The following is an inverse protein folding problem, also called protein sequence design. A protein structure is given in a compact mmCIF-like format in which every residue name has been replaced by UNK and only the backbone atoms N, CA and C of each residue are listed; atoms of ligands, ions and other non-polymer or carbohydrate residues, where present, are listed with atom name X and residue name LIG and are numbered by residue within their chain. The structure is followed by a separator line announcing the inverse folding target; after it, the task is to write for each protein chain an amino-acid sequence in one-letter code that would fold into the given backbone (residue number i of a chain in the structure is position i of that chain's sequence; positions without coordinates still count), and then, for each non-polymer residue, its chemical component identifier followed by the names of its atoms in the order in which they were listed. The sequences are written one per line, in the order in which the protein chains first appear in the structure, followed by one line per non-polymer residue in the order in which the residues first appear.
data_IF_384135945980
#
_entry.id   IF_384135945980
#
_cell.length_a   1.000
_cell.length_b   1.000
_cell.length_c   1.000
_cell.angle_alpha   90.00
_cell.angle_beta   90.00
_cell.angle_gamma   90.00
#
_symmetry.space_group_name_H-M   'P 1'
#
loop_
_entity.id
_entity.type
_entity.pdbx_description
1 polymer ?
#
# COMPACT_ATOMS: atom_id res chain seq x y z
N UNK A 1 21.19 18.92 32.33
CA UNK A 1 20.71 18.21 33.22
C UNK A 1 20.39 16.81 32.53
N UNK A 2 21.48 15.92 32.54
CA UNK A 2 20.68 14.06 32.23
C UNK A 2 20.14 13.85 33.14
N UNK A 3 18.80 13.40 33.27
CA UNK A 3 18.62 11.94 33.76
C UNK A 3 19.24 11.07 33.79
N UNK A 4 19.42 10.43 35.03
CA UNK A 4 20.09 9.41 35.84
C UNK A 4 19.61 7.90 34.90
N UNK A 5 18.20 8.20 34.42
CA UNK A 5 17.43 7.09 33.82
C UNK A 5 16.05 8.05 33.24
N UNK A 6 15.78 6.88 31.84
CA UNK A 6 14.55 7.10 31.17
C UNK A 6 13.39 6.39 31.70
N UNK A 7 13.15 5.86 32.38
CA UNK A 7 12.07 5.43 33.37
C UNK A 7 11.23 6.23 33.77
N UNK A 8 11.38 7.40 34.19
CA UNK A 8 10.03 8.46 34.55
C UNK A 8 9.47 8.94 33.21
N UNK A 9 10.32 9.33 32.11
CA UNK A 9 9.67 9.71 31.10
C UNK A 9 8.80 8.84 30.47
N UNK A 10 9.17 7.64 30.34
CA UNK A 10 8.44 6.50 29.70
C UNK A 10 7.58 6.02 30.41
N UNK A 11 7.51 6.35 32.10
CA UNK A 11 6.04 5.87 32.87
C UNK A 11 4.95 7.14 32.45
N UNK A 12 5.69 8.28 32.07
CA UNK A 12 4.62 9.97 31.99
C UNK A 12 3.72 9.05 30.50
N UNK A 13 5.04 8.59 29.30
CA UNK A 13 4.10 8.34 27.95
C UNK A 13 3.31 6.96 28.38
N UNK A 14 3.92 6.24 28.95
CA UNK A 14 2.65 4.75 29.44
C UNK A 14 1.33 5.37 29.66
N UNK A 15 1.66 6.59 30.61
CA UNK A 15 0.05 6.80 30.82
C UNK A 15 -0.13 7.61 30.02
N UNK A 16 0.24 8.42 29.22
CA UNK A 16 -0.47 9.56 28.04
C UNK A 16 -0.45 10.69 28.71
N UNK A 17 0.62 11.24 29.86
CA UNK A 17 0.37 12.40 30.39
C UNK A 17 1.36 13.11 29.21
N UNK A 18 0.62 13.85 28.84
CA UNK A 18 1.32 14.42 27.73
C UNK A 18 1.54 16.25 28.24
N UNK A 19 1.29 16.06 29.27
CA UNK A 19 1.77 17.47 30.44
C UNK A 19 3.26 17.60 30.71
N UNK A 20 3.57 16.33 31.29
CA UNK A 20 4.43 15.32 31.69
C UNK A 20 5.78 15.32 30.73
N UNK A 21 5.10 14.61 29.74
CA UNK A 21 6.23 15.07 28.19
C UNK A 21 6.40 15.73 27.88
N UNK A 22 5.51 16.84 27.73
CA UNK A 22 6.06 18.30 27.32
C UNK A 22 6.86 19.24 28.34
N UNK A 23 6.76 18.93 29.73
CA UNK A 23 7.59 19.10 31.05
C UNK A 23 9.20 18.40 31.03
N UNK A 24 9.02 17.32 30.61
CA UNK A 24 10.59 16.80 30.20
C UNK A 24 11.10 17.01 28.80
N UNK A 25 10.49 17.30 28.20
CA UNK A 25 11.31 17.81 27.17
C UNK A 25 11.74 19.40 26.81
N UNK A 26 11.01 20.16 27.66
CA UNK A 26 11.27 21.90 27.78
C UNK A 26 12.92 21.85 28.55
N UNK A 27 12.78 20.93 29.28
CA UNK A 27 13.80 20.75 30.74
C UNK A 27 14.84 20.00 30.09
N UNK A 28 15.50 19.81 28.90
CA UNK A 28 16.04 18.93 27.86
C UNK A 28 16.95 17.84 28.21
N UNK A 29 15.61 16.82 28.99
CA UNK A 29 15.75 15.42 29.10
C UNK A 29 15.98 15.14 27.98
N UNK A 30 16.86 14.02 27.70
CA UNK A 30 17.59 13.38 26.32
C UNK A 30 16.42 12.00 26.49
N UNK A 31 15.58 12.67 25.20
CA UNK A 31 14.35 11.28 24.78
C UNK A 31 14.84 10.70 23.99
N UNK A 32 16.11 10.38 23.53
CA UNK A 32 17.12 9.85 22.91
C UNK A 32 16.52 7.98 22.44
N UNK A 33 15.68 7.88 22.97
CA UNK A 33 14.64 6.43 22.91
C UNK A 33 13.93 6.72 21.74
N UNK A 34 14.22 5.86 20.43
CA UNK A 34 13.79 5.62 19.48
C UNK A 34 12.45 4.68 19.43
N UNK A 35 12.29 4.35 20.45
CA UNK A 35 11.12 3.12 20.96
C UNK A 35 10.46 4.15 22.16
N UNK A 36 10.28 5.01 22.06
CA UNK A 36 9.30 6.12 22.72
C UNK A 36 8.19 6.39 22.53
N UNK A 37 8.29 6.39 20.60
CA UNK A 37 6.84 6.97 19.79
C UNK A 37 6.08 5.50 19.72
N UNK A 38 6.85 4.56 20.03
CA UNK A 38 5.94 2.72 19.87
C UNK A 38 5.37 2.49 21.05
N UNK A 39 6.05 3.33 22.34
CA UNK A 39 5.62 2.83 23.27
C UNK A 39 4.45 3.63 24.04
N UNK A 40 4.22 5.21 23.12
CA UNK A 40 2.90 5.97 23.08
C UNK A 40 2.04 5.18 22.11
N UNK A 41 2.19 4.89 21.21
CA UNK A 41 1.27 4.09 20.16
C UNK A 41 0.97 2.25 20.31
N UNK A 42 1.85 1.31 21.18
CA UNK A 42 1.11 0.30 21.89
C UNK A 42 0.03 0.55 23.21
N UNK A 43 0.28 1.71 23.42
CA UNK A 43 -0.60 2.29 25.08
C UNK A 43 -1.63 2.73 24.15
N UNK A 44 -2.04 3.27 22.77
CA UNK A 44 -3.11 3.88 22.27
C UNK A 44 -2.84 5.22 22.46
N UNK A 45 -2.23 5.65 23.01
CA UNK A 45 -1.66 7.17 23.54
C UNK A 45 -1.82 8.38 22.38
N UNK A 46 -2.86 8.94 21.50
CA UNK A 46 -2.92 9.94 20.37
C UNK A 46 -2.46 10.77 20.67
N UNK A 47 -2.36 11.44 21.57
CA UNK A 47 -2.43 13.00 21.91
C UNK A 47 -0.68 12.91 22.41
N UNK A 48 0.58 11.82 23.29
CA UNK A 48 1.52 11.39 23.06
C UNK A 48 2.65 11.47 21.53
N UNK A 49 1.49 10.68 21.28
CA UNK A 49 1.95 10.58 19.48
C UNK A 49 2.53 11.36 18.70
N UNK A 50 1.21 12.18 18.49
CA UNK A 50 1.28 13.11 17.66
C UNK A 50 2.32 14.18 18.07
N UNK A 51 2.34 14.38 19.65
CA UNK A 51 3.45 15.25 20.20
C UNK A 51 4.65 14.95 19.95
N UNK A 52 5.15 13.70 19.87
CA UNK A 52 6.29 12.97 19.88
C UNK A 52 6.37 12.96 18.36
N UNK A 53 5.68 12.93 17.42
CA UNK A 53 5.57 12.73 15.64
C UNK A 53 6.10 14.62 15.20
N UNK A 54 5.32 15.41 16.03
CA UNK A 54 5.83 16.55 15.85
C UNK A 54 6.96 17.36 16.37
N UNK A 55 7.76 16.50 17.12
CA UNK A 55 9.17 16.78 17.83
C UNK A 55 10.57 16.02 16.90
N UNK A 56 10.22 15.52 15.77
CA UNK A 56 11.00 15.03 14.68
C UNK A 56 11.51 13.21 15.31
N UNK A 57 10.67 12.33 15.87
CA UNK A 57 10.96 11.51 16.19
C UNK A 57 10.53 10.41 15.04
N UNK A 58 11.47 9.91 14.45
CA UNK A 58 11.76 9.47 13.21
C UNK A 58 10.44 7.88 13.69
N UNK A 59 9.72 8.13 12.32
CA UNK A 59 8.84 6.27 12.06
C UNK A 59 9.30 5.56 11.31
N UNK A 60 9.13 4.46 12.16
CA UNK A 60 9.14 3.18 11.46
C UNK A 60 8.04 2.64 11.11
N UNK A 61 7.16 3.08 9.98
CA UNK A 61 5.13 3.13 9.80
C UNK A 61 5.21 1.68 10.18
N UNK A 62 5.68 0.70 9.90
CA UNK A 62 5.51 -0.63 9.23
C UNK A 62 5.27 -0.69 10.98
N UNK A 63 6.25 -1.10 11.31
CA UNK A 63 6.03 -1.75 13.38
C UNK A 63 5.21 -0.92 14.16
N UNK A 64 4.99 0.71 13.69
CA UNK A 64 4.01 1.42 14.70
C UNK A 64 2.52 1.43 14.05
N UNK A 65 2.23 0.86 13.20
CA UNK A 65 1.34 0.39 12.26
C UNK A 65 0.47 -1.17 12.75
N UNK A 66 1.56 -1.79 13.20
CA UNK A 66 1.56 -3.39 13.40
C UNK A 66 0.73 -2.81 15.16
N UNK A 67 1.42 -2.03 15.88
CA UNK A 67 1.44 -1.66 17.26
C UNK A 67 0.25 -1.39 17.37
N UNK A 68 -0.08 -0.27 16.59
CA UNK A 68 -1.10 0.05 16.52
C UNK A 68 -2.73 -1.01 16.85
N UNK A 69 -2.30 -1.44 15.83
CA UNK A 69 -3.18 -3.04 15.27
C UNK A 69 -3.07 -3.75 16.26
N UNK A 70 -2.73 -4.11 16.76
CA UNK A 70 -2.70 -5.04 18.39
C UNK A 70 -3.25 -4.65 19.70
N UNK A 71 -3.34 -2.79 19.31
CA UNK A 71 -4.13 -2.10 20.38
C UNK A 71 -5.50 -1.79 19.85
N UNK A 72 -5.99 -2.38 18.85
CA UNK A 72 -6.81 -2.31 17.96
C UNK A 72 -8.03 -0.86 17.72
N UNK A 73 -6.61 0.25 17.65
CA UNK A 73 -6.93 1.52 17.71
C UNK A 73 -6.92 2.07 16.17
N UNK A 74 -8.27 2.23 15.26
CA UNK A 74 -8.25 2.23 14.17
C UNK A 74 -8.00 3.87 13.64
N UNK A 75 -8.13 4.95 14.53
CA UNK A 75 -7.84 5.91 14.43
C UNK A 75 -6.75 6.31 14.75
N UNK A 76 -5.64 5.63 15.42
CA UNK A 76 -4.04 6.01 15.30
C UNK A 76 -3.64 5.17 13.77
N UNK A 77 -3.92 3.73 13.89
CA UNK A 77 -3.60 3.15 12.43
C UNK A 77 -3.95 3.81 11.48
N UNK A 78 -4.87 5.08 11.28
CA UNK A 78 -5.50 5.77 10.22
C UNK A 78 -4.53 7.07 10.62
N UNK A 79 -4.41 7.64 11.31
CA UNK A 79 -3.42 8.70 11.45
C UNK A 79 -1.93 8.36 10.96
N UNK A 80 -1.54 7.35 11.62
CA UNK A 80 -0.12 6.14 11.19
C UNK A 80 0.07 6.21 9.52
N UNK A 81 -0.94 5.75 8.70
CA UNK A 81 -1.23 5.55 7.59
C UNK A 81 -0.85 6.84 6.32
N UNK A 82 -1.83 7.89 7.43
CA UNK A 82 -2.24 9.33 6.56
C UNK A 82 -0.62 10.16 6.77
N UNK A 83 0.38 9.95 7.87
CA UNK A 83 1.34 10.80 8.46
C UNK A 83 2.60 10.20 8.01
N UNK A 84 2.44 8.80 8.39
CA UNK A 84 3.64 7.90 8.41
C UNK A 84 4.10 7.36 6.98
N UNK A 85 5.83 7.32 6.67
CA UNK A 85 6.18 7.00 5.47
C UNK A 85 5.59 5.36 5.13
N UNK A 86 5.78 5.00 3.55
CA UNK A 86 5.67 4.19 3.04
C UNK A 86 5.25 2.74 3.82
N UNK A 87 4.34 1.83 4.04
CA UNK A 87 4.05 0.63 3.90
C UNK A 87 4.46 -0.65 3.61
N UNK A 88 5.16 -1.65 4.13
CA UNK A 88 5.71 -2.37 3.82
C UNK A 88 4.26 -3.36 3.30
N UNK A 89 4.99 -4.57 2.59
CA UNK A 89 3.83 -5.91 1.83
C UNK A 89 3.10 -6.64 3.17
N UNK A 90 4.42 -6.72 4.36
CA UNK A 90 3.96 -7.96 5.39
C UNK A 90 2.73 -6.80 6.16
N UNK A 91 3.02 -5.79 6.60
CA UNK A 91 1.77 -5.28 7.00
C UNK A 91 0.48 -4.66 6.13
N UNK A 92 0.83 -4.73 5.20
CA UNK A 92 -0.65 -4.34 4.23
C UNK A 92 -1.53 -5.89 3.74
N UNK A 93 -0.84 -6.62 4.11
CA UNK A 93 -1.19 -8.44 4.26
C UNK A 93 -2.06 -8.40 5.78
N UNK A 94 -1.49 -7.83 6.36
CA UNK A 94 -2.00 -8.24 7.78
C UNK A 94 -3.18 -7.06 7.74
N UNK A 95 -3.15 -5.95 7.45
CA UNK A 95 -4.21 -4.98 7.84
C UNK A 95 -5.41 -5.76 6.82
N UNK A 96 -5.20 -6.14 5.48
CA UNK A 96 -6.18 -6.57 4.33
C UNK A 96 -6.80 -8.12 5.03
N UNK A 97 -5.86 -8.73 5.99
CA UNK A 97 -6.78 -9.60 6.64
C UNK A 97 -7.88 -9.52 7.93
N UNK A 98 -7.84 -8.55 8.16
CA UNK A 98 -8.22 -8.05 9.38
C UNK A 98 -9.71 -7.37 8.88
N UNK A 99 -10.63 -7.42 9.37
CA UNK A 99 -12.01 -7.10 8.79
C UNK A 99 -12.01 -5.38 9.67
N UNK A 100 -11.60 -5.54 10.97
CA UNK A 100 -11.59 -3.64 11.23
C UNK A 100 -11.02 -3.16 10.32
N UNK A 101 -9.83 -3.41 9.68
CA UNK A 101 -8.92 -2.85 8.72
C UNK A 101 -9.26 -2.77 7.03
N UNK A 102 -10.28 -3.43 6.81
CA UNK A 102 -10.45 -3.03 5.72
C UNK A 102 -10.29 -1.99 4.96
N UNK A 103 -10.81 -1.04 5.15
CA UNK A 103 -10.60 0.55 4.70
C UNK A 103 -9.29 0.93 4.94
N UNK A 104 -8.12 0.56 5.48
CA UNK A 104 -6.71 0.59 5.68
C UNK A 104 -5.84 1.33 4.81
N UNK A 105 -6.69 0.41 3.67
CA UNK A 105 -5.65 0.56 2.26
C UNK A 105 -6.41 2.04 1.41
N UNK A 106 -7.31 2.41 1.79
CA UNK A 106 -8.30 3.37 1.07
C UNK A 106 -7.52 5.05 1.83
N UNK A 107 -6.94 4.92 2.81
CA UNK A 107 -6.00 5.72 3.59
C UNK A 107 -4.67 5.70 2.87
N UNK A 108 -4.07 4.73 2.14
CA UNK A 108 -3.15 4.99 1.35
C UNK A 108 -2.69 5.38 0.43
N UNK A 109 -2.39 6.51 0.01
CA UNK A 109 -2.06 7.18 -1.13
C UNK A 109 -1.54 6.10 -2.47
N UNK A 110 -2.25 6.32 -3.62
CA UNK A 110 -2.26 5.69 -5.04
C UNK A 110 -0.90 5.01 -5.76
N UNK A 111 0.18 5.74 -4.90
CA UNK A 111 2.04 5.72 -5.55
C UNK A 111 2.46 4.33 -4.63
N UNK A 112 1.78 4.76 -3.52
CA UNK A 112 2.53 3.87 -2.14
C UNK A 112 1.81 2.53 -2.72
N UNK A 113 0.58 2.32 -3.07
CA UNK A 113 -0.31 1.56 -3.47
C UNK A 113 0.55 0.48 -4.14
N UNK A 114 0.61 1.14 -5.73
CA UNK A 114 1.16 0.75 -6.58
C UNK A 114 2.85 0.04 -6.33
N UNK A 115 3.44 0.77 -5.36
CA UNK A 115 4.50 -0.07 -4.86
C UNK A 115 4.21 -1.14 -4.13
N UNK A 116 2.84 -1.50 -3.29
CA UNK A 116 2.70 -2.48 -2.45
C UNK A 116 1.92 -3.67 -3.60
N UNK A 117 1.38 -3.67 -4.90
CA UNK A 117 1.12 -4.50 -5.73
C UNK A 117 2.82 -5.37 -6.10
N UNK A 118 3.45 -4.33 -6.49
CA UNK A 118 4.94 -4.51 -7.13
C UNK A 118 5.21 -5.32 -5.80
N UNK A 119 5.41 -5.17 -4.79
CA UNK A 119 6.14 -5.86 -4.01
C UNK A 119 5.05 -7.26 -3.39
N UNK A 120 4.07 -7.19 -3.81
CA UNK A 120 3.15 -8.18 -3.53
C UNK A 120 3.38 -9.81 -4.67
N UNK A 121 3.90 -9.05 -6.02
CA UNK A 121 3.93 -9.83 -7.09
C UNK A 121 5.59 -10.60 -6.89
N UNK A 122 6.32 -9.57 -6.24
CA UNK A 122 7.97 -10.58 -5.98
C UNK A 122 7.61 -11.33 -5.03
N UNK A 123 7.17 -11.30 -3.86
CA UNK A 123 6.55 -11.85 -2.77
C UNK A 123 5.78 -12.97 -2.91
N UNK A 124 4.74 -13.52 -4.12
CA UNK A 124 3.88 -14.45 -4.56
C UNK A 124 3.11 -14.17 -3.44
N UNK A 125 2.73 -12.76 -2.89
CA UNK A 125 1.58 -12.77 -2.17
C UNK A 125 0.11 -12.59 -2.76
N UNK A 126 -0.33 -13.75 -3.25
CA UNK A 126 -1.58 -13.72 -3.57
C UNK A 126 -2.75 -13.20 -3.06
N UNK A 127 -3.54 -12.80 -1.29
CA UNK A 127 -3.76 -12.83 -0.75
C UNK A 127 -3.77 -11.16 -0.75
N UNK A 128 -2.55 -10.48 -0.94
CA UNK A 128 -2.49 -8.82 -0.76
C UNK A 128 -3.08 -8.74 -2.22
N UNK A 129 -2.23 -8.96 -3.29
CA UNK A 129 -2.42 -8.98 -4.59
C UNK A 129 -3.82 -8.97 -5.20
N UNK A 130 -4.80 -9.83 -4.50
CA UNK A 130 -6.48 -9.92 -5.09
C UNK A 130 -6.85 -8.92 -4.13
N UNK A 131 -6.42 -8.95 -3.05
CA UNK A 131 -7.10 -7.77 -2.33
C UNK A 131 -6.62 -6.07 -2.63
N UNK A 132 -5.70 -6.23 -3.44
CA UNK A 132 -5.31 -4.37 -3.81
C UNK A 132 -6.17 -4.49 -5.20
N UNK A 133 -5.98 -5.27 -6.03
CA UNK A 133 -6.58 -5.20 -7.59
C UNK A 133 -7.75 -5.15 -7.25
N UNK A 134 -9.08 -6.01 -6.45
CA UNK A 134 -10.27 -5.84 -6.97
C UNK A 134 -11.28 -5.35 -5.34
N UNK A 135 -10.37 -5.24 -4.41
CA UNK A 135 -11.05 -3.73 -3.55
C UNK A 135 -10.21 -2.47 -3.12
N UNK A 136 -9.27 -2.07 -3.92
CA UNK A 136 -8.72 -0.74 -4.51
C UNK A 136 -9.07 0.00 -5.90
N UNK A 137 -9.48 1.24 -6.02
CA UNK A 137 -8.87 1.79 -7.27
C UNK A 137 -7.67 2.91 -7.78
N UNK A 138 -7.20 2.13 -8.85
CA UNK A 138 -6.30 2.89 -9.78
C UNK A 138 -6.84 3.58 -10.67
N UNK A 139 -6.55 5.63 -10.48
CA UNK A 139 -7.36 6.25 -11.46
C UNK A 139 -6.25 6.40 -12.65
N UNK A 140 -4.57 6.54 -12.32
CA UNK A 140 -3.90 7.11 -12.66
C UNK A 140 -3.29 5.81 -13.84
N UNK A 141 -3.21 6.50 -14.85
CA UNK A 141 -2.40 5.85 -16.16
C UNK A 141 -0.95 5.51 -16.10
N UNK A 142 -0.57 5.91 -15.17
CA UNK A 142 0.76 5.49 -14.97
C UNK A 142 0.75 4.46 -14.18
N UNK A 143 0.12 3.87 -13.30
CA UNK A 143 -0.37 2.76 -12.34
C UNK A 143 -0.41 2.09 -13.10
N UNK A 144 -1.48 2.19 -13.92
CA UNK A 144 -1.90 0.78 -15.12
C UNK A 144 -0.63 0.53 -15.54
N UNK A 145 0.24 1.40 -16.05
CA UNK A 145 1.39 1.25 -17.01
C UNK A 145 2.22 0.24 -16.05
N UNK A 146 2.56 0.59 -14.79
CA UNK A 146 3.28 0.18 -14.17
C UNK A 146 3.37 -0.91 -13.80
N UNK A 147 1.84 -1.43 -13.11
CA UNK A 147 1.51 -3.34 -12.97
C UNK A 147 1.41 -3.92 -13.90
N UNK A 148 0.82 -3.33 -15.03
CA UNK A 148 0.67 -4.02 -16.48
C UNK A 148 2.08 -4.32 -16.70
N UNK A 149 3.39 -3.90 -16.93
CA UNK A 149 4.55 -4.08 -17.42
C UNK A 149 5.04 -5.13 -15.72
N UNK A 150 4.87 -4.91 -14.50
CA UNK A 150 5.13 -6.37 -13.84
C UNK A 150 4.47 -7.05 -13.96
N UNK A 151 3.42 -7.19 -14.13
CA UNK A 151 2.75 -8.83 -14.55
C UNK A 151 3.20 -9.02 -16.09
N UNK A 152 4.20 -8.26 -16.96
CA UNK A 152 4.67 -8.92 -18.38
C UNK A 152 5.83 -9.81 -18.31
N UNK A 153 6.56 -9.24 -16.89
CA UNK A 153 7.75 -9.36 -16.04
C UNK A 153 7.66 -10.53 -15.24
N UNK A 154 6.13 -10.75 -14.85
CA UNK A 154 6.08 -12.05 -13.21
C UNK A 154 6.16 -13.20 -14.38
N UNK A 155 6.40 -14.26 -13.31
CA UNK A 155 6.62 -15.85 -12.82
C UNK A 155 4.81 -16.32 -14.09
N UNK A 156 5.13 -17.56 -14.90
CA UNK A 156 4.16 -17.68 -15.32
C UNK A 156 2.98 -18.15 -14.52
N UNK A 157 3.29 -18.82 -13.35
CA UNK A 157 2.36 -19.07 -11.99
C UNK A 157 1.40 -18.06 -11.45
N UNK A 158 2.10 -16.94 -11.74
CA UNK A 158 2.01 -15.82 -11.28
C UNK A 158 0.63 -15.33 -12.16
N UNK A 159 0.96 -14.76 -13.41
CA UNK A 159 -0.05 -14.62 -14.25
C UNK A 159 -0.98 -15.77 -14.34
N UNK A 160 -0.34 -16.73 -14.66
CA UNK A 160 -1.92 -17.75 -14.27
C UNK A 160 -2.71 -17.82 -13.34
N UNK A 161 -2.71 -17.44 -12.20
CA UNK A 161 -3.16 -17.55 -10.81
C UNK A 161 -3.98 -15.57 -10.96
N UNK A 162 -3.42 -14.41 -11.74
CA UNK A 162 -4.07 -13.53 -12.00
C UNK A 162 -5.07 -13.68 -12.94
N UNK A 163 -4.81 -14.72 -14.16
CA UNK A 163 -6.39 -15.00 -14.70
C UNK A 163 -7.42 -16.02 -14.37
N UNK A 164 -6.81 -16.36 -13.29
CA UNK A 164 -8.12 -17.64 -12.53
C UNK A 164 -8.29 -16.78 -11.61
N UNK A 165 -8.00 -15.49 -11.06
CA UNK A 165 -8.48 -15.18 -9.95
C UNK A 165 -9.39 -13.59 -10.05
N UNK A 166 -8.99 -13.16 -10.74
CA UNK A 166 -9.25 -11.66 -11.12
C UNK A 166 -10.84 -12.06 -11.92
N UNK A 167 -11.71 -11.35 -12.13
CA UNK A 167 -13.15 -11.22 -12.78
C UNK A 167 -13.38 -10.35 -12.82
N UNK A 168 -13.07 -9.19 -12.72
CA UNK A 168 -13.16 -7.69 -13.02
C UNK A 168 -12.43 -7.38 -14.24
N UNK A 169 -13.85 -7.04 -15.03
CA UNK A 169 -13.57 -6.99 -16.50
C UNK A 169 -12.96 -5.68 -16.87
N UNK A 170 -13.19 -4.45 -15.97
CA UNK A 170 -11.90 -3.04 -15.60
C UNK A 170 -10.57 -3.29 -15.81
N UNK A 171 -10.16 -4.07 -14.17
CA UNK A 171 -9.05 -4.48 -13.95
C UNK A 171 -8.46 -5.70 -15.21
N UNK A 172 -9.18 -6.88 -15.30
CA UNK A 172 -8.75 -7.54 -16.59
C UNK A 172 -8.04 -6.52 -17.92
N UNK A 173 -9.08 -5.59 -18.42
CA UNK A 173 -8.66 -4.52 -19.80
C UNK A 173 -7.47 -4.26 -19.44
N UNK A 174 -6.55 -3.12 -18.91
CA UNK A 174 -5.85 -2.37 -18.57
C UNK A 174 -4.42 -3.48 -17.90
N UNK A 175 -4.85 -4.73 -16.81
CA UNK A 175 -3.65 -5.58 -16.16
C UNK A 175 -3.09 -6.28 -17.64
N UNK A 176 -3.53 -6.87 -18.69
CA UNK A 176 -3.63 -8.00 -19.72
C UNK A 176 -4.09 -7.14 -20.89
N UNK A 177 -3.95 -6.00 -21.29
CA UNK A 177 -4.41 -4.69 -22.55
C UNK A 177 -2.97 -5.29 -23.54
N UNK A 178 -1.80 -5.85 -23.16
CA UNK A 178 -0.78 -5.75 -24.19
C UNK A 178 -1.03 -7.08 -25.05
N UNK A 179 -1.95 -8.58 -24.59
CA UNK A 179 -1.80 -9.61 -25.10
C UNK A 179 -3.20 -9.37 -26.25
N UNK A 180 -4.06 -8.93 -26.46
CA UNK A 180 -5.55 -8.87 -27.23
C UNK A 180 -4.94 -8.41 -28.70
N UNK A 181 -3.98 -7.35 -28.41
CA UNK A 181 -3.22 -7.07 -30.01
C UNK A 181 -1.91 -7.98 -30.71
N UNK A 182 -1.92 -8.98 -30.30
CA UNK A 182 -1.06 -9.96 -31.10
C UNK A 182 -1.88 -11.04 -31.55
N UNK A 183 -3.03 -11.54 -30.87
CA UNK A 183 -3.56 -12.45 -31.45
C UNK A 183 -4.78 -12.53 -32.71
N UNK A 184 -4.69 -11.35 -32.92
CA UNK A 184 -5.59 -11.08 -34.24
C UNK A 184 -5.00 -10.77 -35.61
N UNK A 185 -3.43 -11.08 -35.13
CA UNK A 185 -2.77 -10.66 -36.87
C UNK A 185 -2.54 -12.07 -37.69
N UNK A 186 -3.10 -13.64 -37.36
CA UNK A 186 -3.05 -14.53 -38.00
C UNK A 186 -4.83 -15.25 -38.32
N UNK A 187 -5.26 -14.43 -39.28
CA UNK A 187 -6.14 -14.85 -40.55
C UNK A 187 -6.55 -13.90 -41.29
N UNK A 188 -6.19 -13.22 -43.01
CA UNK A 188 -6.69 -14.50 -43.90
C UNK A 188 -5.47 -13.94 -44.80
N UNK A 189 -5.05 -15.00 -45.84
CA UNK A 189 -4.48 -15.02 -47.26
C UNK A 189 -5.37 -14.14 -48.66
N UNK A 190 -5.09 -12.93 -48.64
CA UNK A 190 -6.13 -11.97 -50.31
C UNK A 190 -5.87 -13.28 -50.50
N UNK A 191 -7.56 -13.12 -51.37
CA UNK A 191 -7.81 -13.57 -52.78
C UNK A 191 -7.45 -12.34 -53.67
N UNK A 192 -7.41 -12.74 -54.60
CA UNK A 192 -7.12 -11.80 -55.75
C UNK A 192 -8.11 -11.44 -56.48
N UNK A 193 -8.53 -9.91 -55.99
CA UNK A 193 -9.97 -9.54 -57.15
C UNK A 193 -10.18 -10.19 -58.91
N UNK A 194 -11.60 -10.28 -59.14
CA UNK A 194 -11.76 -10.79 -60.53
C UNK A 194 -11.53 -9.07 -61.27
N UNK A 195 -11.23 -9.26 -62.44
CA UNK A 195 -10.81 -8.30 -63.39
C UNK A 195 -12.27 -7.78 -63.50
N UNK A 196 -12.63 -6.65 -64.00
CA UNK A 196 -13.26 -5.50 -64.21
C UNK A 196 -13.96 -5.93 -64.86
N UNK A 197 -15.39 -5.86 -65.79
CA UNK A 197 -16.30 -5.85 -67.15
C UNK A 197 -16.25 -4.67 -67.65
N UNK A 198 -15.87 -4.60 -68.94
CA UNK A 198 -15.64 -3.44 -70.12
C UNK A 198 -17.14 -2.98 -70.61
N UNK A 199 -18.10 -2.52 -69.63
CA UNK A 199 -19.58 -2.17 -70.35
C UNK A 199 -19.23 -1.24 -71.65
N UNK A 200 -19.23 -1.33 -72.53
CA UNK A 200 -19.38 -0.97 -74.06
C UNK A 200 -20.79 -0.44 -74.19
N UNK A 201 -21.01 0.92 -74.47
CA UNK A 201 -22.12 2.03 -75.02
C UNK A 201 -23.47 1.85 -75.06
N UNK A 202 -24.21 2.63 -75.18
CA UNK A 202 -25.47 2.79 -75.89
C UNK A 202 -25.39 4.51 -75.59
#
# INVERSE_FOLDING_TARGET
MKLLSTAPTRRAISRGDLNMVKWFHQNYFELCERDLLQLAVQNGHMDVTRWLFEHGYEINTSELVVAAAESNNVTLVRWLIENGRTLDASTAAMLAKNEEYVEAMWWVPEPERVQLVLEAMRNENHSLLWWLLMRTRFEENVSHIAISGAIDEAAASMREWLLDNIDDDEVCRWCFSRKRAISSDEATPEEPLPPAKRARGD
#
